data_IF_464724281127
#
_entry.id   IF_464724281127
#
_cell.length_a   1.000
_cell.length_b   1.000
_cell.length_c   1.000
_cell.angle_alpha   90.00
_cell.angle_beta   90.00
_cell.angle_gamma   90.00
#
_symmetry.space_group_name_H-M   'P 1'
#
loop_
_entity.id
_entity.type
_entity.pdbx_description
1 polymer ?
#
# COMPACT_ATOMS: atom_id res chain seq x y z
N UNK A 1 -12.14 -6.37 4.12
CA UNK A 1 -10.95 -6.63 5.35
C UNK A 1 -11.65 -5.65 6.08
N UNK A 2 -10.96 -5.52 7.36
CA UNK A 2 -11.74 -4.89 8.52
C UNK A 2 -11.82 -3.49 8.87
N UNK A 3 -10.54 -2.39 7.73
CA UNK A 3 -10.65 -1.64 6.93
C UNK A 3 -11.77 -0.67 6.37
N UNK A 4 -12.90 -1.59 6.27
CA UNK A 4 -14.22 -1.06 5.36
C UNK A 4 -14.93 -0.95 6.62
N UNK A 5 -15.04 -1.11 7.54
CA UNK A 5 -15.97 -0.90 8.96
C UNK A 5 -15.88 0.39 9.37
N UNK A 6 -14.57 1.20 9.21
CA UNK A 6 -14.07 2.60 9.94
C UNK A 6 -15.41 3.34 9.24
N UNK A 7 -15.24 5.01 9.59
CA UNK A 7 -16.13 6.02 8.88
C UNK A 7 -15.66 7.17 8.75
N UNK A 8 -16.10 7.87 8.01
CA UNK A 8 -15.26 9.70 7.36
C UNK A 8 -15.34 10.49 8.84
N UNK A 9 -14.14 10.90 8.90
CA UNK A 9 -13.53 11.95 9.45
C UNK A 9 -13.73 11.48 11.30
N UNK A 10 -13.25 10.39 11.46
CA UNK A 10 -13.11 9.46 12.96
C UNK A 10 -11.46 8.66 12.97
N UNK A 11 -11.46 8.35 13.47
CA UNK A 11 -9.96 7.81 13.98
C UNK A 11 -10.23 6.33 14.49
N UNK A 12 -9.06 5.53 14.00
CA UNK A 12 -9.88 4.12 14.23
C UNK A 12 -8.03 3.43 14.15
N UNK A 13 -7.93 1.96 15.18
CA UNK A 13 -7.17 1.65 15.05
C UNK A 13 -7.56 0.06 14.65
N UNK A 14 -7.10 -0.43 13.94
CA UNK A 14 -7.44 -2.10 13.37
C UNK A 14 -6.06 -2.90 13.42
N UNK A 15 -6.23 -3.61 15.05
CA UNK A 15 -5.06 -4.27 15.00
C UNK A 15 -5.57 -6.01 14.55
N UNK A 16 -4.24 -5.92 13.36
CA UNK A 16 -4.50 -7.40 12.95
C UNK A 16 -4.31 -8.56 13.82
N UNK A 17 -4.97 -9.67 13.51
CA UNK A 17 -3.92 -10.77 14.29
C UNK A 17 -2.91 -11.32 13.32
N UNK A 18 -1.93 -12.36 13.60
CA UNK A 18 -0.91 -12.52 12.49
C UNK A 18 -1.52 -14.29 11.73
N UNK A 19 -1.13 -13.85 10.58
CA UNK A 19 -1.53 -14.32 9.67
C UNK A 19 -1.66 -14.26 8.15
N UNK A 20 -1.73 -14.98 7.13
CA UNK A 20 -1.96 -14.82 5.63
C UNK A 20 -3.47 -14.39 5.29
N UNK A 21 -3.15 -13.36 4.20
CA UNK A 21 -4.45 -12.37 4.51
C UNK A 21 -4.29 -12.65 2.59
N UNK A 22 -5.64 -13.22 2.29
CA UNK A 22 -5.69 -13.12 0.22
C UNK A 22 -6.53 -11.74 0.08
N UNK A 23 -6.96 -10.85 1.06
CA UNK A 23 -7.88 -10.05 0.37
C UNK A 23 -6.71 -8.79 0.05
N UNK A 24 -7.39 -7.91 -1.11
CA UNK A 24 -6.67 -6.55 -1.48
C UNK A 24 -7.87 -5.73 -0.80
N UNK A 25 -6.80 -4.62 -0.30
CA UNK A 25 -7.48 -3.81 0.08
C UNK A 25 -8.23 -2.39 -0.37
N UNK A 26 -8.94 -1.83 -0.17
CA UNK A 26 -9.38 -0.47 -0.56
C UNK A 26 -9.54 0.45 0.69
N UNK A 27 -8.79 1.54 0.88
CA UNK A 27 -8.48 2.27 2.14
C UNK A 27 -10.13 3.07 1.56
N UNK A 28 -10.75 3.21 2.77
CA UNK A 28 -12.48 3.82 2.29
C UNK A 28 -12.39 5.22 3.05
N UNK A 29 -11.95 5.57 4.02
CA UNK A 29 -11.96 6.37 4.79
C UNK A 29 -10.84 7.44 5.18
N UNK A 30 -10.87 8.56 5.19
CA UNK A 30 -10.19 9.76 5.57
C UNK A 30 -9.92 9.33 7.20
N UNK A 31 -8.93 9.91 8.26
CA UNK A 31 -8.68 9.83 9.78
C UNK A 31 -9.68 11.25 10.31
N UNK A 32 -9.79 11.82 11.12
CA UNK A 32 -10.22 12.75 11.45
C UNK A 32 -9.35 14.39 11.52
N UNK A 33 -7.86 13.74 11.82
CA UNK A 33 -6.49 14.85 12.13
C UNK A 33 -4.93 14.28 12.39
N UNK A 34 -4.42 14.47 12.46
CA UNK A 34 -3.06 13.87 12.97
C UNK A 34 -3.36 13.11 14.05
N UNK A 35 -4.05 13.35 15.20
CA UNK A 35 -4.18 12.61 16.53
C UNK A 35 -5.30 11.49 16.39
N UNK A 36 -5.67 11.73 15.37
CA UNK A 36 -7.10 10.66 15.35
C UNK A 36 -6.91 10.33 13.62
N UNK A 37 -5.76 9.49 13.55
CA UNK A 37 -5.70 9.16 11.90
C UNK A 37 -6.36 7.63 12.21
N UNK A 38 -6.75 6.57 11.16
CA UNK A 38 -7.22 5.67 10.74
C UNK A 38 -5.56 4.57 10.68
N UNK A 39 -5.33 3.55 11.29
CA UNK A 39 -4.18 3.18 11.68
C UNK A 39 -4.54 1.54 11.26
N UNK A 40 -3.90 0.67 10.22
CA UNK A 40 -3.96 -0.59 10.30
C UNK A 40 -2.67 -1.15 10.74
N UNK A 41 -2.41 -1.95 11.50
CA UNK A 41 -1.71 -2.35 11.80
C UNK A 41 -1.47 -3.72 12.70
N UNK A 42 -0.41 -4.24 12.85
CA UNK A 42 -0.61 -5.77 13.72
C UNK A 42 -0.36 -5.79 15.14
N UNK A 43 -0.80 -7.00 15.11
CA UNK A 43 -1.10 -7.30 17.09
C UNK A 43 0.10 -7.76 17.77
N UNK A 44 0.71 -7.36 18.76
CA UNK A 44 1.66 -7.53 19.39
C UNK A 44 3.08 -7.61 18.49
N UNK A 45 3.04 -7.29 17.59
CA UNK A 45 4.41 -7.71 16.52
C UNK A 45 4.15 -9.01 15.89
N UNK A 46 2.72 -9.47 15.69
CA UNK A 46 2.80 -10.78 14.83
C UNK A 46 2.93 -10.48 13.33
N UNK A 47 3.36 -11.97 12.52
CA UNK A 47 3.43 -11.59 11.19
C UNK A 47 1.92 -11.01 10.30
N UNK A 48 2.04 -10.57 9.92
CA UNK A 48 0.71 -9.95 9.22
C UNK A 48 0.91 -9.56 7.78
N UNK A 49 0.84 -11.01 7.03
CA UNK A 49 0.87 -10.69 5.35
C UNK A 49 -0.28 -10.69 4.30
N UNK A 50 -0.31 -9.76 3.94
CA UNK A 50 -0.99 -9.23 3.03
C UNK A 50 -0.45 -9.90 1.48
N UNK A 51 -0.96 -11.38 0.95
CA UNK A 51 -0.76 -11.60 0.14
C UNK A 51 -1.17 -11.82 -1.07
N UNK A 52 -0.44 -11.60 -2.31
CA UNK A 52 -1.43 -11.16 -3.68
C UNK A 52 -1.66 -12.68 -4.31
N UNK A 53 -0.66 -14.04 -4.24
CA UNK A 53 -1.34 -15.44 -4.25
C UNK A 53 -2.17 -15.80 -4.28
N UNK A 54 -3.55 -15.92 -5.53
CA UNK A 54 -5.16 -16.12 -5.09
C UNK A 54 -5.51 -15.10 -4.69
N UNK A 55 -4.72 -13.63 -4.81
CA UNK A 55 -5.89 -12.90 -3.93
C UNK A 55 -7.48 -12.35 -4.32
N UNK A 56 -8.14 -12.29 -3.53
CA UNK A 56 -9.61 -11.52 -4.01
C UNK A 56 -9.69 -10.30 -4.68
N UNK A 57 -10.30 -9.87 -5.18
CA UNK A 57 -10.39 -9.06 -6.06
C UNK A 57 -9.78 -8.22 -7.37
N UNK A 58 -9.53 -9.36 -8.43
CA UNK A 58 -8.76 -9.39 -9.46
C UNK A 58 -9.02 -8.04 -10.28
N UNK A 59 -9.93 -7.09 -10.04
CA UNK A 59 -9.67 -5.69 -10.81
C UNK A 59 -8.95 -4.69 -10.33
N UNK A 60 -8.62 -4.45 -8.76
CA UNK A 60 -7.56 -3.98 -8.29
C UNK A 60 -6.00 -4.79 -8.44
N UNK A 61 -4.79 -3.90 -9.17
CA UNK A 61 -3.85 -4.15 -9.41
C UNK A 61 -2.79 -4.01 -7.95
N UNK A 62 -3.55 -3.24 -7.03
CA UNK A 62 -2.74 -2.70 -5.37
C UNK A 62 -3.28 -3.89 -4.22
N UNK A 63 -2.24 -4.38 -3.70
CA UNK A 63 -2.37 -5.20 -2.59
C UNK A 63 -3.21 -3.61 -1.36
N UNK A 64 -3.15 -2.54 -1.54
CA UNK A 64 -3.56 -1.43 -0.99
C UNK A 64 -3.95 -0.43 -1.72
N UNK A 65 -4.83 -0.33 -2.00
CA UNK A 65 -5.29 1.31 -2.87
C UNK A 65 -5.71 1.90 -1.98
N UNK A 66 -5.38 3.16 -2.12
CA UNK A 66 -5.59 4.67 -1.07
C UNK A 66 -6.15 5.52 -2.63
N UNK A 67 -7.30 6.52 -2.29
CA UNK A 67 -7.65 7.46 -3.01
C UNK A 67 -7.90 8.67 -2.24
N UNK A 68 -7.18 9.80 -2.91
CA UNK A 68 -7.83 10.92 -1.76
C UNK A 68 -8.27 10.54 -0.14
N UNK A 69 -7.45 10.62 0.26
CA UNK A 69 -7.60 10.12 2.06
C UNK A 69 -6.59 10.69 2.62
N UNK A 70 -6.28 11.28 3.32
CA UNK A 70 -6.27 11.84 4.49
C UNK A 70 -6.25 11.43 6.14
N UNK A 71 -4.93 11.19 6.53
CA UNK A 71 -4.34 10.91 8.11
C UNK A 71 -4.81 9.19 8.06
N UNK A 72 -3.36 9.03 7.46
CA UNK A 72 -3.45 7.39 7.52
C UNK A 72 -2.54 7.10 8.38
N UNK A 73 -2.32 5.38 8.61
CA UNK A 73 -1.30 4.80 9.37
C UNK A 73 -1.35 3.49 8.71
N UNK A 74 -0.51 3.11 8.19
CA UNK A 74 -0.27 1.58 7.95
C UNK A 74 1.35 1.21 8.54
N UNK A 75 0.98 0.17 9.26
CA UNK A 75 2.14 0.19 10.42
C UNK A 75 2.47 -1.23 10.75
N UNK A 76 3.65 -1.72 10.16
CA UNK A 76 3.94 -3.40 10.59
C UNK A 76 3.25 -4.28 10.34
N UNK A 77 2.96 -4.39 8.79
CA UNK A 77 2.31 -5.09 7.65
C UNK A 77 3.46 -5.43 6.74
N UNK A 78 3.39 -7.07 6.33
CA UNK A 78 3.58 -7.48 4.80
C UNK A 78 2.91 -7.06 4.48
N UNK A 79 3.73 -6.81 3.22
CA UNK A 79 3.21 -6.97 1.56
C UNK A 79 3.59 -7.72 0.36
N UNK A 80 3.33 -8.96 -0.03
CA UNK A 80 3.99 -9.71 -0.47
C UNK A 80 3.58 -10.34 -1.75
N UNK A 81 4.08 -10.92 -2.48
CA UNK A 81 4.02 -12.21 -3.93
C UNK A 81 2.91 -11.10 -5.07
N UNK A 82 2.68 -10.00 -5.16
CA UNK A 82 1.86 -9.09 -5.98
C UNK A 82 2.35 -9.15 -7.33
N UNK A 83 1.78 -10.25 -7.92
CA UNK A 83 2.90 -10.48 -9.33
C UNK A 83 2.02 -10.23 -10.57
N UNK A 84 1.94 -8.79 -11.24
CA UNK A 84 1.07 -8.83 -12.19
C UNK A 84 1.00 -7.39 -13.08
N UNK A 85 1.13 -6.87 -14.35
CA UNK A 85 0.78 -5.54 -15.19
C UNK A 85 0.44 -5.21 -14.08
N UNK A 86 1.19 -3.22 -13.93
CA UNK A 86 1.01 -2.35 -13.04
C UNK A 86 0.64 -2.90 -11.73
N UNK A 87 1.10 -4.07 -11.16
CA UNK A 87 1.29 -4.74 -9.90
C UNK A 87 1.70 -3.06 -8.65
N UNK A 88 1.18 -3.09 -7.58
CA UNK A 88 1.83 -2.61 -6.53
C UNK A 88 1.78 -2.87 -5.40
N UNK A 89 2.11 -2.87 -4.05
CA UNK A 89 1.98 -3.29 -2.69
C UNK A 89 1.03 -2.49 -2.09
N UNK A 90 1.68 -1.04 -2.21
CA UNK A 90 1.08 0.23 -1.64
C UNK A 90 0.58 1.45 -2.56
N UNK A 91 -0.55 1.51 -3.27
CA UNK A 91 -0.77 2.68 -4.06
C UNK A 91 -1.47 3.77 -3.75
N UNK A 92 -0.76 4.74 -3.64
CA UNK A 92 -1.73 6.01 -2.56
C UNK A 92 -1.82 7.28 -4.29
N UNK A 93 -3.17 7.41 -4.63
CA UNK A 93 -3.33 8.21 -5.23
C UNK A 93 -4.56 9.77 -5.20
N UNK A 94 -4.06 10.46 -5.66
CA UNK A 94 -4.96 11.49 -5.95
C UNK A 94 -4.61 13.10 -5.19
N UNK A 95 -5.34 13.13 -3.97
CA UNK A 95 -5.03 14.57 -3.22
C UNK A 95 -4.94 14.05 -1.51
N UNK A 96 -4.66 14.85 -0.47
CA UNK A 96 -4.41 14.82 0.99
C UNK A 96 -3.47 15.04 1.67
N UNK A 97 -3.52 14.74 3.33
CA UNK A 97 -2.86 14.99 3.83
C UNK A 97 -2.19 13.84 4.95
N UNK A 98 -1.40 13.95 5.93
CA UNK A 98 -0.81 12.56 6.59
C UNK A 98 -0.87 11.40 6.37
N UNK A 99 0.03 10.92 5.36
CA UNK A 99 0.21 9.63 5.15
C UNK A 99 1.21 8.90 5.74
N UNK A 100 1.37 7.88 6.34
CA UNK A 100 2.43 7.31 7.00
C UNK A 100 2.34 5.88 6.83
N UNK A 101 3.57 5.12 6.27
CA UNK A 101 3.86 3.86 6.38
C UNK A 101 5.04 3.36 6.62
N UNK A 102 5.23 2.65 8.10
CA UNK A 102 6.04 2.60 8.51
C UNK A 102 6.02 0.88 8.97
N UNK A 103 7.41 0.48 9.21
CA UNK A 103 7.63 -0.85 9.97
C UNK A 103 7.22 -1.85 9.21
N UNK A 104 7.28 -1.89 7.39
CA UNK A 104 6.58 -2.34 6.93
C UNK A 104 7.46 -3.53 5.79
N UNK A 105 7.41 -4.35 5.48
CA UNK A 105 8.36 -5.16 4.77
C UNK A 105 7.30 -5.20 3.42
N UNK A 106 7.75 -4.91 2.02
CA UNK A 106 6.98 -5.06 0.84
C UNK A 106 8.05 -5.36 -0.09
N UNK A 107 7.78 -6.92 -0.95
CA UNK A 107 8.80 -7.97 -0.99
C UNK A 107 8.10 -8.74 -2.57
N UNK A 108 8.44 -8.88 -3.45
CA UNK A 108 8.08 -9.82 -4.37
C UNK A 108 6.59 -9.17 -5.19
N UNK A 109 6.72 -7.92 -5.79
CA UNK A 109 5.99 -7.10 -6.25
C UNK A 109 6.78 -6.84 -7.55
N UNK A 110 5.66 -7.06 -8.79
CA UNK A 110 6.04 -7.28 -9.91
C UNK A 110 5.32 -7.42 -10.61
N UNK A 111 5.89 -7.10 -12.39
CA UNK A 111 4.87 -7.22 -13.67
C UNK A 111 5.15 -8.81 -13.95
N UNK A 112 6.14 -9.02 -13.78
CA UNK A 112 5.97 -10.40 -13.89
C UNK A 112 7.11 -11.26 -12.72
N UNK A 113 7.35 -12.38 -13.07
CA UNK A 113 8.02 -13.42 -11.54
C UNK A 113 9.09 -13.58 -12.66
N UNK A 114 9.89 -13.37 -13.80
CA UNK A 114 10.65 -13.53 -14.20
C UNK A 114 12.17 -12.37 -13.79
N UNK A 115 12.75 -12.61 -13.11
CA UNK A 115 13.59 -11.78 -12.74
C UNK A 115 14.50 -11.25 -13.71
N UNK A 116 14.48 -12.02 -14.74
CA UNK A 116 15.75 -12.01 -16.02
C UNK A 116 15.15 -11.17 -17.24
N UNK A 117 13.69 -11.12 -17.18
CA UNK A 117 12.86 -10.55 -18.22
C UNK A 117 13.14 -8.89 -18.60
N UNK A 118 13.44 -8.51 -19.65
CA UNK A 118 13.55 -7.15 -20.39
C UNK A 118 12.71 -6.27 -20.31
N UNK A 119 12.03 -5.67 -19.83
CA UNK A 119 10.77 -4.81 -19.86
C UNK A 119 10.88 -3.74 -20.92
N UNK A 120 9.71 -3.64 -21.11
CA UNK A 120 9.11 -2.33 -22.27
C UNK A 120 8.30 -1.46 -21.50
N UNK A 121 8.17 -0.03 -22.21
CA UNK A 121 7.59 1.11 -21.27
C UNK A 121 6.02 0.49 -20.77
N UNK A 122 5.44 -0.63 -21.29
CA UNK A 122 4.66 -0.59 -20.78
C UNK A 122 4.67 -1.88 -19.46
N UNK A 123 5.83 -2.31 -19.16
CA UNK A 123 5.71 -3.41 -18.02
C UNK A 123 6.25 -2.82 -16.60
N UNK A 124 5.39 -2.35 -16.43
CA UNK A 124 5.53 -1.46 -14.69
C UNK A 124 4.50 -2.19 -13.64
N UNK A 125 5.66 -2.07 -12.36
CA UNK A 125 4.93 -2.44 -11.04
C UNK A 125 6.03 -1.28 -9.77
N UNK A 126 4.99 -1.15 -9.38
CA UNK A 126 5.44 0.06 -8.14
C UNK A 126 5.31 -0.77 -6.76
N UNK A 127 6.12 -1.15 -5.68
CA UNK A 127 5.75 -2.14 -4.65
C UNK A 127 5.37 -0.91 -3.31
N UNK A 128 5.89 0.86 -3.59
CA UNK A 128 5.29 1.55 -2.83
C UNK A 128 4.82 2.92 -3.39
N UNK A 129 4.06 3.52 -3.98
CA UNK A 129 3.81 4.74 -4.69
C UNK A 129 2.94 5.61 -3.91
N UNK A 130 3.58 6.73 -4.54
CA UNK A 130 2.31 7.97 -3.59
C UNK A 130 2.65 8.89 -4.51
N UNK A 131 1.16 9.46 -5.59
CA UNK A 131 1.64 10.36 -6.93
C UNK A 131 -0.03 11.23 -6.40
N UNK A 132 0.78 12.37 -6.64
CA UNK A 132 -0.51 13.76 -6.48
C UNK A 132 -0.70 13.78 -7.89
N UNK A 133 -2.52 13.67 -8.04
CA UNK A 133 -2.53 13.80 -8.91
C UNK A 133 -3.71 15.07 -9.69
N UNK A 134 -3.83 16.12 -8.58
CA UNK A 134 -4.64 17.21 -8.63
C UNK A 134 -4.09 18.60 -8.40
N UNK A 135 -4.47 19.75 -8.68
CA UNK A 135 -3.96 20.76 -8.31
C UNK A 135 -3.28 21.29 -6.89
N UNK A 136 -4.37 20.44 -5.70
CA UNK A 136 -3.43 20.45 -4.63
C UNK A 136 -2.54 19.06 -4.53
N UNK A 137 -2.24 18.19 -4.41
CA UNK A 137 -1.39 17.42 -4.34
C UNK A 137 -0.89 16.32 -3.12
N UNK A 138 -0.09 15.45 -2.71
CA UNK A 138 -0.63 15.05 -1.63
C UNK A 138 0.50 15.75 -0.36
N UNK A 139 0.64 16.22 0.52
CA UNK A 139 1.57 16.88 1.33
C UNK A 139 1.44 15.86 3.09
N UNK A 140 2.24 16.28 3.88
CA UNK A 140 3.16 15.28 4.86
C UNK A 140 2.71 14.02 4.91
N UNK A 141 4.12 13.29 3.99
CA UNK A 141 4.34 11.91 3.80
C UNK A 141 5.22 11.26 4.65
N UNK A 142 5.11 10.38 5.55
CA UNK A 142 6.42 9.83 6.26
C UNK A 142 6.48 8.35 5.39
N UNK A 143 7.30 7.89 5.13
CA UNK A 143 7.91 6.32 4.94
C UNK A 143 9.41 6.48 5.89
N UNK A 144 8.88 5.55 6.64
CA UNK A 144 10.55 5.44 7.47
C UNK A 144 10.13 4.01 7.90
N UNK A 145 11.54 3.01 8.31
CA UNK A 145 11.42 1.97 8.66
C UNK A 145 10.94 0.86 7.86
N UNK A 146 11.12 0.63 6.88
CA UNK A 146 10.26 -0.13 5.71
C UNK A 146 11.49 -0.52 4.74
N UNK A 147 11.33 -2.08 4.59
CA UNK A 147 12.25 -2.90 4.02
C UNK A 147 11.90 -3.53 2.67
N UNK A 148 12.01 -2.76 1.52
CA UNK A 148 11.49 -3.35 0.16
C UNK A 148 12.14 -3.92 -1.01
N UNK A 149 12.31 -5.37 -1.13
CA UNK A 149 13.03 -5.70 -1.78
C UNK A 149 12.77 -7.31 -2.94
N UNK A 150 13.43 -7.71 -3.41
CA UNK A 150 13.23 -8.80 -4.25
C UNK A 150 11.86 -8.59 -5.00
N UNK A 151 12.05 -6.80 -5.68
CA UNK A 151 10.94 -6.27 -6.27
C UNK A 151 11.55 -6.35 -8.00
N UNK A 152 10.33 -6.58 -8.80
CA UNK A 152 10.51 -6.70 -10.63
C UNK A 152 9.84 -5.62 -10.91
N UNK A 153 9.89 -4.52 -10.98
CA UNK A 153 9.55 -2.98 -11.21
C UNK A 153 9.60 -2.53 -12.75
N UNK A 154 9.85 -2.88 -13.59
CA UNK A 154 10.30 -2.73 -14.66
C UNK A 154 10.20 -1.57 -15.62
N UNK A 155 9.92 -0.63 -15.92
CA UNK A 155 10.14 0.34 -16.77
C UNK A 155 9.83 1.64 -15.34
N UNK A 156 9.09 1.68 -13.92
CA UNK A 156 9.16 1.99 -13.06
C UNK A 156 9.97 1.49 -12.00
N UNK A 157 9.91 2.70 -10.73
CA UNK A 157 10.44 2.50 -9.59
C UNK A 157 9.90 1.70 -8.86
N UNK A 158 11.00 1.64 -7.56
CA UNK A 158 10.53 0.76 -6.43
C UNK A 158 9.93 1.36 -5.20
N UNK A 159 9.93 2.78 -4.99
CA UNK A 159 9.64 3.90 -4.40
C UNK A 159 9.19 5.23 -5.08
N UNK A 160 8.27 5.12 -5.97
CA UNK A 160 7.98 6.30 -6.71
C UNK A 160 7.50 7.66 -6.22
N UNK A 161 8.07 8.56 -5.91
CA UNK A 161 7.06 9.47 -5.32
C UNK A 161 7.21 10.84 -6.12
N UNK A 162 5.86 10.85 -6.63
CA UNK A 162 5.53 12.32 -7.72
C UNK A 162 4.40 13.13 -7.06
N UNK A 163 4.83 14.43 -6.35
CA UNK A 163 3.89 14.99 -5.34
C UNK A 163 3.69 16.20 -6.27
#
# INVERSE_FOLDING_TARGET
GAVGKTTEGAGATIHVSAGTYKERLWWPHSGASANEPITLTNNNNGDVILDGVNATNNAQNAMIAVSSRSYIRIDGIEIANNIRSFASGIYVTGSGTDVQVVNCNIYNIGWTADSTAFPSSSDNANPLVVVGTSATSYSQIFIGDNEIFNCNTGYSEGLPLAL
#
